data_IF_066770697272
#
_entry.id   IF_066770697272
#
_cell.length_a   1.000
_cell.length_b   1.000
_cell.length_c   1.000
_cell.angle_alpha   90.00
_cell.angle_beta   90.00
_cell.angle_gamma   90.00
#
_symmetry.space_group_name_H-M   'P 1'
#
loop_
_entity.id
_entity.type
_entity.pdbx_description
1 polymer ?
#
# COMPACT_ATOMS: atom_id res chain seq x y z
N UNK A 1 -17.71 31.39 58.94
CA UNK A 1 -16.36 30.66 58.80
C UNK A 1 -16.50 29.51 57.76
N UNK A 2 -16.88 30.00 56.88
CA UNK A 2 -15.27 29.60 55.73
C UNK A 2 -15.50 27.75 55.79
N UNK A 3 -15.84 27.79 54.06
CA UNK A 3 -14.99 27.14 52.94
C UNK A 3 -14.83 25.16 53.52
N UNK A 4 -15.38 24.61 53.09
CA UNK A 4 -15.51 23.39 52.37
C UNK A 4 -15.97 22.83 50.83
N UNK A 5 -15.70 23.64 49.82
CA UNK A 5 -16.32 23.27 48.69
C UNK A 5 -14.73 23.84 47.80
N UNK A 6 -14.43 23.12 46.83
CA UNK A 6 -13.79 23.28 45.86
C UNK A 6 -12.16 22.47 45.67
N UNK A 7 -12.36 21.29 45.87
CA UNK A 7 -10.52 20.81 45.77
C UNK A 7 -11.22 19.80 44.33
N UNK A 8 -11.91 18.60 44.82
CA UNK A 8 -12.22 17.53 44.09
C UNK A 8 -12.79 17.99 42.38
N UNK A 9 -12.86 19.52 42.04
CA UNK A 9 -13.99 19.46 40.62
C UNK A 9 -11.82 19.76 39.40
N UNK A 10 -11.01 20.28 40.41
CA UNK A 10 -9.91 20.64 39.20
C UNK A 10 -9.16 19.02 39.17
N UNK A 11 -9.11 18.12 39.29
CA UNK A 11 -8.10 17.03 38.97
C UNK A 11 -9.07 16.25 37.81
N UNK A 12 -10.57 16.14 37.52
CA UNK A 12 -11.15 15.55 36.92
C UNK A 12 -11.09 16.19 35.65
N UNK A 13 -10.69 17.56 35.29
CA UNK A 13 -10.75 18.41 33.98
C UNK A 13 -10.07 17.94 33.37
N UNK A 14 -8.28 17.53 34.01
CA UNK A 14 -7.35 17.48 32.94
C UNK A 14 -7.04 15.91 32.52
N UNK A 15 -8.06 14.71 32.46
CA UNK A 15 -8.33 13.64 31.87
C UNK A 15 -9.05 14.46 30.59
N UNK A 16 -9.71 14.64 30.55
CA UNK A 16 -10.42 15.41 29.22
C UNK A 16 -9.84 16.19 28.20
N UNK A 17 -8.26 16.15 28.21
CA UNK A 17 -7.87 16.79 27.24
C UNK A 17 -8.62 15.92 25.80
N UNK A 18 -8.96 16.04 24.98
CA UNK A 18 -9.32 15.43 23.73
C UNK A 18 -8.40 15.08 23.14
N UNK A 19 -7.45 14.52 23.03
CA UNK A 19 -7.10 13.61 21.75
C UNK A 19 -7.33 14.25 20.71
N UNK A 20 -6.52 15.49 20.39
CA UNK A 20 -6.58 16.29 19.24
C UNK A 20 -5.83 15.09 18.53
N UNK A 21 -6.18 13.72 17.61
CA UNK A 21 -6.12 13.29 16.48
C UNK A 21 -6.18 14.63 15.93
N UNK A 22 -4.96 15.31 15.39
CA UNK A 22 -4.50 15.56 13.97
C UNK A 22 -4.91 14.04 13.57
N UNK A 23 -6.21 14.86 12.68
CA UNK A 23 -6.78 14.08 11.79
C UNK A 23 -5.62 14.78 10.55
N UNK A 24 -4.67 14.29 10.33
CA UNK A 24 -3.05 14.59 9.50
C UNK A 24 -4.14 15.09 8.46
N UNK A 25 -3.90 15.68 7.74
CA UNK A 25 -4.91 15.74 6.81
C UNK A 25 -4.50 14.61 5.57
N UNK A 26 -5.42 13.32 5.33
CA UNK A 26 -4.64 11.96 4.45
C UNK A 26 -4.66 13.30 2.83
N UNK A 27 -3.29 13.12 3.03
CA UNK A 27 -2.52 13.38 1.92
C UNK A 27 -3.03 11.34 0.85
N UNK A 28 -3.84 11.77 -0.10
CA UNK A 28 -4.09 10.54 -0.69
C UNK A 28 -2.98 9.97 -1.27
N UNK A 29 -1.94 10.51 -1.36
CA UNK A 29 -0.51 9.70 -1.69
C UNK A 29 -0.21 8.92 -0.92
N UNK A 30 -0.99 9.45 0.36
CA UNK A 30 -0.29 8.38 1.99
C UNK A 30 -0.18 6.98 1.76
N UNK A 31 -0.97 6.09 0.48
CA UNK A 31 -1.16 4.78 0.63
C UNK A 31 0.07 3.80 -0.39
N UNK A 32 0.92 4.44 -0.21
CA UNK A 32 2.52 3.59 -0.93
C UNK A 32 2.47 2.28 -0.66
N UNK A 33 2.65 1.93 0.66
CA UNK A 33 2.50 0.31 0.99
C UNK A 33 0.89 -0.33 0.39
N UNK A 34 0.32 0.26 0.06
CA UNK A 34 -1.02 -0.10 -0.78
C UNK A 34 -0.59 -0.30 -2.12
N UNK A 35 -0.16 0.69 -2.68
CA UNK A 35 0.12 0.88 -4.46
C UNK A 35 0.96 -0.54 -4.32
N UNK A 36 2.03 -0.41 -3.20
CA UNK A 36 3.33 -1.71 -3.34
C UNK A 36 2.19 -2.83 -3.24
N UNK A 37 2.00 -3.42 -2.71
CA UNK A 37 0.84 -4.46 -2.12
C UNK A 37 0.52 -4.73 -3.29
N UNK A 38 -0.67 -4.56 -4.36
CA UNK A 38 -1.26 -4.29 -5.42
C UNK A 38 -0.17 -4.28 -6.46
N UNK A 39 0.77 -3.80 -6.82
CA UNK A 39 1.55 -3.63 -8.05
C UNK A 39 2.75 -5.09 -7.86
N UNK A 40 3.38 -5.08 -6.71
CA UNK A 40 3.58 -6.52 -6.42
C UNK A 40 3.17 -7.37 -6.43
N UNK A 41 2.25 -7.84 -6.15
CA UNK A 41 1.38 -8.60 -6.67
C UNK A 41 0.84 -9.52 -7.85
N UNK A 42 0.99 -8.02 -8.48
CA UNK A 42 0.32 -8.11 -10.19
C UNK A 42 1.16 -8.80 -10.84
N UNK A 43 2.96 -8.35 -10.66
CA UNK A 43 4.34 -8.25 -11.40
C UNK A 43 4.10 -10.05 -10.71
N UNK A 44 4.11 -9.98 -10.00
CA UNK A 44 4.29 -11.58 -8.85
C UNK A 44 3.34 -12.57 -10.13
N UNK A 45 2.31 -12.46 -10.32
CA UNK A 45 0.85 -13.16 -10.83
C UNK A 45 1.65 -12.91 -12.22
N UNK A 46 1.64 -12.25 -12.87
CA UNK A 46 2.26 -11.83 -14.36
C UNK A 46 2.96 -13.29 -14.44
N UNK A 47 4.56 -12.90 -14.04
CA UNK A 47 5.42 -13.49 -13.63
C UNK A 47 5.49 -15.17 -13.89
N UNK A 48 4.40 -15.71 -12.84
CA UNK A 48 3.89 -16.77 -12.42
C UNK A 48 3.33 -17.58 -13.72
N UNK A 49 2.78 -16.55 -14.23
CA UNK A 49 1.72 -17.24 -15.48
C UNK A 49 2.49 -17.07 -16.51
N UNK A 50 3.45 -16.40 -17.02
CA UNK A 50 3.95 -16.11 -17.86
C UNK A 50 3.21 -15.30 -18.88
N UNK A 51 2.63 -14.42 -18.83
CA UNK A 51 1.47 -13.81 -19.54
C UNK A 51 2.02 -12.11 -19.59
N UNK A 52 3.38 -11.91 -19.30
CA UNK A 52 4.39 -9.97 -19.54
C UNK A 52 4.95 -10.50 -20.86
N UNK A 53 5.20 -11.53 -21.37
CA UNK A 53 5.87 -11.54 -22.84
C UNK A 53 4.72 -11.18 -23.79
N UNK A 54 3.31 -10.78 -23.24
CA UNK A 54 2.35 -10.40 -24.25
C UNK A 54 2.23 -9.07 -24.00
N UNK A 55 3.07 -8.45 -23.22
CA UNK A 55 3.11 -6.20 -23.21
C UNK A 55 4.46 -6.30 -22.69
N UNK A 56 5.67 -6.37 -23.41
CA UNK A 56 6.82 -6.33 -22.45
C UNK A 56 6.92 -5.21 -21.70
N UNK A 57 6.36 -3.73 -22.87
CA UNK A 57 6.60 -2.70 -21.88
C UNK A 57 6.17 -2.31 -21.28
N UNK A 58 4.97 -2.56 -20.97
CA UNK A 58 4.13 -2.34 -19.59
C UNK A 58 4.42 -3.19 -18.55
N UNK A 59 5.11 -4.54 -18.83
CA UNK A 59 5.36 -5.63 -17.66
C UNK A 59 6.82 -4.79 -16.75
N UNK A 60 7.65 -4.29 -18.00
CA UNK A 60 8.41 -3.54 -17.42
C UNK A 60 8.35 -2.14 -16.32
N UNK A 61 7.60 -1.22 -17.28
CA UNK A 61 7.07 -0.20 -16.28
C UNK A 61 6.47 -0.94 -14.84
N UNK A 62 6.07 -1.96 -14.80
CA UNK A 62 5.08 -2.38 -13.51
C UNK A 62 6.31 -3.00 -12.98
N UNK A 63 7.23 -3.72 -13.08
CA UNK A 63 8.71 -3.96 -12.81
C UNK A 63 9.62 -2.73 -11.65
N UNK A 64 9.95 -1.67 -12.76
CA UNK A 64 10.61 -0.83 -12.49
C UNK A 64 10.01 -0.22 -11.73
N UNK A 65 8.75 0.11 -11.51
CA UNK A 65 7.53 0.96 -10.74
C UNK A 65 7.42 0.37 -9.09
N UNK A 66 7.51 -1.12 -9.15
CA UNK A 66 7.43 -1.87 -7.78
C UNK A 66 9.00 -1.51 -7.05
N UNK A 67 9.99 -1.46 -7.98
CA UNK A 67 11.31 -1.27 -7.16
C UNK A 67 11.60 0.28 -7.06
N UNK A 68 11.02 0.72 -7.43
CA UNK A 68 11.30 2.29 -6.94
C UNK A 68 9.97 2.70 -5.48
N UNK A 69 8.93 1.86 -5.48
CA UNK A 69 7.99 2.02 -4.45
C UNK A 69 8.97 1.44 -3.36
N UNK A 70 9.35 0.25 -3.64
CA UNK A 70 10.49 -0.72 -2.89
C UNK A 70 11.51 0.42 -1.99
N UNK A 71 12.19 1.18 -2.92
CA UNK A 71 13.31 2.09 -2.31
C UNK A 71 12.86 3.11 -1.89
N UNK A 72 11.66 3.39 -2.17
CA UNK A 72 11.28 4.55 -1.43
C UNK A 72 10.50 3.95 -0.10
N UNK A 73 9.83 2.76 0.04
CA UNK A 73 9.36 2.38 1.54
C UNK A 73 10.77 2.12 2.66
N UNK A 74 12.06 1.43 1.87
CA UNK A 74 12.95 1.38 2.66
C UNK A 74 14.12 2.83 2.79
N UNK A 75 13.62 3.94 2.40
CA UNK A 75 13.85 4.86 2.67
C UNK A 75 13.17 5.44 4.11
N UNK A 76 11.74 5.17 4.08
CA UNK A 76 11.04 6.19 4.56
C UNK A 76 10.34 5.23 5.92
N UNK A 77 10.77 4.28 6.39
CA UNK A 77 10.24 3.45 7.31
C UNK A 77 11.53 2.22 8.09
N UNK A 78 11.24 1.71 8.45
CA UNK A 78 12.04 0.19 9.00
C UNK A 78 12.02 -0.91 8.73
N UNK A 79 11.07 -1.10 7.27
CA UNK A 79 11.11 -2.31 6.43
C UNK A 79 11.80 -2.62 5.84
N UNK A 80 12.21 -4.15 5.99
CA UNK A 80 13.42 -4.77 5.08
C UNK A 80 12.38 -5.23 3.90
N UNK A 81 13.33 -5.94 3.21
CA UNK A 81 13.25 -6.65 2.35
C UNK A 81 12.81 -8.02 2.55
N UNK A 82 13.06 -8.07 3.70
CA UNK A 82 12.44 -9.46 4.24
C UNK A 82 10.92 -9.47 4.81
N UNK A 83 10.32 -8.54 5.31
CA UNK A 83 9.18 -8.26 5.67
C UNK A 83 7.92 -7.58 4.02
N UNK A 84 9.08 -7.50 3.60
CA UNK A 84 8.12 -7.06 1.79
C UNK A 84 7.88 -8.89 1.09
N UNK A 85 9.30 -9.84 1.03
CA UNK A 85 8.86 -10.99 0.94
C UNK A 85 7.98 -11.74 1.41
N UNK A 86 8.19 -12.11 2.84
CA UNK A 86 7.09 -12.43 3.56
C UNK A 86 5.49 -11.84 3.54
N UNK A 87 5.34 -10.90 3.45
CA UNK A 87 3.77 -10.66 2.84
C UNK A 87 3.60 -10.98 1.76
N UNK A 88 4.48 -10.94 0.46
CA UNK A 88 3.86 -11.79 -0.74
C UNK A 88 3.99 -13.30 -0.61
N UNK A 89 4.90 -13.98 0.35
CA UNK A 89 4.97 -15.27 0.41
C UNK A 89 3.16 -15.68 1.18
N UNK A 90 3.13 -14.78 2.08
CA UNK A 90 1.38 -15.12 3.04
C UNK A 90 0.31 -14.81 2.22
N UNK A 91 0.67 -13.61 1.50
CA UNK A 91 -0.49 -13.83 0.06
C UNK A 91 -1.03 -14.89 -0.63
N UNK A 92 0.45 -15.33 -1.24
CA UNK A 92 0.55 -16.64 -2.09
C UNK A 92 -0.11 -18.11 -1.06
N UNK A 93 0.52 -18.13 0.19
CA UNK A 93 0.25 -19.21 0.76
C UNK A 93 -1.78 -18.99 1.18
N UNK A 94 -2.36 -17.76 1.08
CA UNK A 94 -3.49 -17.42 1.39
C UNK A 94 -4.38 -17.83 0.02
N UNK A 95 -3.65 -17.73 -1.22
CA UNK A 95 -4.85 -17.65 -2.42
C UNK A 95 -4.38 -19.20 -2.79
N UNK A 96 -3.40 -20.01 -2.12
CA UNK A 96 -3.12 -21.74 -2.32
C UNK A 96 -4.40 -22.03 -0.99
N UNK A 97 -4.69 -21.73 0.08
CA UNK A 97 -5.65 -22.29 0.97
C UNK A 97 -6.92 -22.02 0.62
N UNK A 98 -7.17 -20.73 -0.40
CA UNK A 98 -8.51 -20.14 -0.31
C UNK A 98 -9.12 -21.31 -2.09
N UNK A 99 -8.30 -21.73 -2.73
CA UNK A 99 -7.86 -22.23 -3.88
C UNK A 99 -8.29 -21.99 -5.09
N UNK A 100 -7.60 -20.58 -5.11
CA UNK A 100 -7.83 -19.57 -5.98
C UNK A 100 -6.47 -19.69 -7.36
N UNK A 101 -7.43 -19.93 -8.16
CA UNK A 101 -6.15 -20.56 -9.84
C UNK A 101 -6.39 -18.80 -9.87
N UNK A 102 -4.61 -18.64 -9.50
CA UNK A 102 -4.38 -17.02 -10.04
C UNK A 102 -4.17 -16.83 -11.63
N UNK A 103 -4.34 -17.68 -12.44
CA UNK A 103 -3.75 -17.72 -13.78
C UNK A 103 -4.77 -18.54 -14.39
N UNK A 104 -6.06 -18.53 -14.35
CA UNK A 104 -7.27 -18.49 -14.62
C UNK A 104 -7.61 -17.68 -15.41
N UNK A 105 -7.85 -17.52 -16.31
CA UNK A 105 -7.93 -16.44 -17.65
C UNK A 105 -9.20 -15.11 -16.91
N UNK A 106 -10.17 -15.78 -16.06
CA UNK A 106 -11.11 -15.00 -15.31
C UNK A 106 -10.60 -14.73 -13.65
N UNK A 107 -9.54 -14.49 -13.52
CA UNK A 107 -9.15 -14.45 -11.69
C UNK A 107 -8.50 -13.13 -11.95
N UNK A 108 -8.89 -12.69 -10.81
CA UNK A 108 -9.27 -10.86 -10.85
C UNK A 108 -7.83 -9.95 -10.98
N UNK A 109 -6.62 -10.63 -10.65
CA UNK A 109 -5.10 -10.15 -11.11
C UNK A 109 -4.99 -10.05 -12.31
N UNK A 110 -5.34 -11.16 -13.08
CA UNK A 110 -5.34 -11.09 -14.74
C UNK A 110 -6.16 -10.12 -15.00
N UNK A 111 -7.10 -10.08 -14.80
CA UNK A 111 -8.22 -8.50 -15.48
C UNK A 111 -7.91 -7.12 -14.52
N UNK A 112 -7.02 -7.14 -13.23
CA UNK A 112 -6.54 -6.21 -13.46
C UNK A 112 -5.45 -5.46 -14.09
N UNK A 113 -4.64 -6.65 -14.19
CA UNK A 113 -2.98 -6.55 -15.24
C UNK A 113 -3.59 -6.03 -16.47
N UNK A 114 -4.76 -6.53 -16.80
CA UNK A 114 -5.09 -5.99 -18.61
C UNK A 114 -6.04 -4.99 -18.05
N UNK A 115 -6.67 -4.12 -17.16
CA UNK A 115 -7.42 -3.12 -17.30
C UNK A 115 -6.17 -2.20 -16.52
N UNK A 116 -5.51 -2.37 -16.35
CA UNK A 116 -4.52 -0.94 -15.88
C UNK A 116 -3.58 -0.97 -17.76
N UNK A 117 -3.16 -1.96 -17.94
CA UNK A 117 -2.50 -1.75 -18.97
C UNK A 117 -3.29 -1.26 -20.04
N UNK A 118 -4.79 -1.37 -20.75
CA UNK A 118 -5.65 -0.82 -21.80
C UNK A 118 -6.16 0.43 -21.06
N UNK A 119 -6.24 0.59 -20.02
CA UNK A 119 -6.50 2.17 -19.32
C UNK A 119 -5.13 3.30 -19.19
N UNK A 120 -4.29 2.88 -18.45
CA UNK A 120 -3.40 3.45 -18.16
C UNK A 120 -1.77 3.70 -19.21
N UNK A 121 -1.74 1.97 -19.49
CA UNK A 121 -0.30 1.99 -20.59
C UNK A 121 0.84 1.99 -19.44
N UNK A 122 2.24 2.12 -20.24
CA UNK A 122 2.85 1.96 -19.76
C UNK A 122 3.91 3.15 -18.54
N UNK A 123 3.43 4.41 -19.68
CA UNK A 123 3.73 6.12 -19.13
C UNK A 123 2.62 5.90 -18.47
N UNK A 124 1.28 6.26 -18.57
CA UNK A 124 0.67 6.11 -17.20
C UNK A 124 0.66 5.16 -15.63
N UNK A 125 1.33 4.35 -16.44
CA UNK A 125 1.71 3.86 -14.95
C UNK A 125 2.76 4.59 -14.25
N UNK A 126 4.22 4.56 -15.04
CA UNK A 126 5.06 5.33 -14.80
C UNK A 126 4.74 7.32 -14.19
N UNK A 127 3.76 7.64 -14.46
CA UNK A 127 3.33 8.96 -14.38
C UNK A 127 2.70 8.49 -12.86
N UNK A 128 2.28 7.58 -12.47
CA UNK A 128 1.07 7.87 -11.30
C UNK A 128 2.02 7.32 -10.28
N UNK A 129 3.05 6.52 -10.54
CA UNK A 129 3.80 6.27 -9.69
C UNK A 129 4.91 7.73 -9.32
N UNK A 130 5.14 8.24 -10.69
CA UNK A 130 6.21 9.70 -9.92
C UNK A 130 5.01 10.08 -8.85
N UNK A 131 4.18 10.80 -9.49
CA UNK A 131 3.59 11.27 -8.70
C UNK A 131 3.11 10.85 -6.92
N UNK A 132 2.88 9.77 -6.72
CA UNK A 132 2.71 9.14 -5.69
C UNK A 132 4.46 9.36 -4.70
N UNK A 133 5.46 8.97 -5.62
CA UNK A 133 6.83 9.02 -5.14
C UNK A 133 7.61 10.39 -4.83
N UNK A 134 6.71 11.57 -5.21
CA UNK A 134 7.56 12.81 -5.43
C UNK A 134 7.26 13.59 -4.13
N UNK A 135 7.11 12.88 -2.77
CA UNK A 135 7.07 13.87 -1.55
C UNK A 135 7.13 12.57 -0.43
N UNK A 136 8.38 12.96 -0.43
CA UNK A 136 9.16 12.10 0.62
C UNK A 136 7.94 12.35 2.07
N UNK A 137 7.41 11.18 2.81
CA UNK A 137 6.89 10.65 4.11
C UNK A 137 6.72 9.75 4.57
N UNK A 138 6.19 9.38 6.18
CA UNK A 138 6.20 7.75 6.14
C UNK A 138 5.68 7.30 5.37
N UNK A 139 6.04 6.03 5.63
CA UNK A 139 4.80 5.31 4.97
C UNK A 139 3.74 4.30 5.65
N UNK A 140 2.56 5.52 5.33
CA UNK A 140 1.73 5.10 6.30
C UNK A 140 1.14 3.59 5.67
N UNK A 141 1.01 3.43 7.31
CA UNK A 141 0.37 1.66 7.23
C UNK A 141 -1.35 2.07 7.51
N UNK A 142 -1.94 1.36 6.73
CA UNK A 142 -3.54 0.81 6.38
C UNK A 142 -4.92 2.20 6.35
N UNK A 143 -5.54 2.06 5.56
CA UNK A 143 -6.28 0.20 5.39
C UNK A 143 -6.03 0.30 3.63
N UNK A 144 -5.15 -0.59 3.56
CA UNK A 144 -5.83 -1.61 2.50
C UNK A 144 -6.12 -3.38 2.96
N UNK A 145 -7.35 -2.55 3.76
CA UNK A 145 -8.34 -4.05 4.22
C UNK A 145 -8.92 -3.37 5.52
#
# INVERSE_FOLDING_TARGET
MVRHLSICAAVLMLALAPMRSQAAEEDPRGAVGCLWMLYATLERNVRACDIGGDDPEFFEALQSGVDRIEAFIFRNSDTTEADLERFLVRHDELAIKLGIDICAPQSETLKMYKTLREHFGAEGLTRNINEVLEVERPVLSNPCL
#
